data_IF_229246791125
#
_entry.id   IF_229246791125
#
_cell.length_a   1.000
_cell.length_b   1.000
_cell.length_c   1.000
_cell.angle_alpha   90.00
_cell.angle_beta   90.00
_cell.angle_gamma   90.00
#
_symmetry.space_group_name_H-M   'P 1'
#
loop_
_entity.id
_entity.type
_entity.pdbx_description
1 polymer ?
#
# COMPACT_ATOMS: atom_id res chain seq x y z
N UNK A 1 -56.01 -20.19 -34.53
CA UNK A 1 -56.46 -19.31 -33.83
C UNK A 1 -56.38 -17.80 -34.25
N UNK A 2 -57.57 -17.54 -35.28
CA UNK A 2 -57.04 -16.11 -36.32
C UNK A 2 -58.12 -15.39 -36.20
N UNK A 3 -57.61 -14.61 -35.93
CA UNK A 3 -58.48 -12.80 -36.52
C UNK A 3 -59.84 -11.95 -35.87
N UNK A 4 -60.34 -11.01 -35.23
CA UNK A 4 -60.42 -10.02 -36.51
C UNK A 4 -60.58 -8.83 -35.31
N UNK A 5 -59.51 -7.89 -34.93
CA UNK A 5 -59.54 -6.09 -36.26
C UNK A 5 -60.64 -5.40 -35.27
N UNK A 6 -60.81 -4.57 -35.12
CA UNK A 6 -60.44 -2.58 -35.67
C UNK A 6 -59.64 -2.07 -34.59
N UNK A 7 -58.72 -1.17 -35.61
CA UNK A 7 -58.69 -0.30 -35.88
C UNK A 7 -58.53 1.08 -34.59
N UNK A 8 -57.21 1.88 -34.92
CA UNK A 8 -57.39 3.02 -35.83
C UNK A 8 -55.92 3.68 -35.78
N UNK A 9 -55.60 3.47 -37.47
CA UNK A 9 -54.73 4.73 -37.69
C UNK A 9 -55.41 6.06 -38.31
N UNK A 10 -54.35 6.88 -38.14
CA UNK A 10 -54.44 8.63 -38.31
C UNK A 10 -52.94 8.91 -38.50
N UNK A 11 -52.44 9.14 -39.42
CA UNK A 11 -51.87 10.03 -39.83
C UNK A 11 -50.52 10.47 -39.57
N UNK A 12 -48.95 10.04 -40.45
CA UNK A 12 -48.32 11.14 -40.45
C UNK A 12 -48.40 12.23 -40.81
N UNK A 13 -47.35 12.89 -39.80
CA UNK A 13 -46.55 14.70 -40.89
C UNK A 13 -44.89 14.18 -40.21
N UNK A 14 -44.56 14.16 -41.26
CA UNK A 14 -42.86 14.53 -41.30
C UNK A 14 -42.20 15.69 -41.24
N UNK A 15 -41.70 16.15 -39.98
CA UNK A 15 -40.85 16.99 -40.05
C UNK A 15 -39.23 16.92 -40.05
N UNK A 16 -38.82 17.08 -40.81
CA UNK A 16 -37.04 16.85 -41.20
C UNK A 16 -36.78 17.98 -40.92
N UNK A 17 -35.60 18.01 -39.69
CA UNK A 17 -34.74 19.04 -39.44
C UNK A 17 -35.09 19.50 -38.18
N UNK A 18 -34.74 19.75 -36.46
CA UNK A 18 -33.15 19.74 -36.54
C UNK A 18 -32.07 18.79 -35.98
N UNK A 19 -31.05 18.66 -36.07
CA UNK A 19 -29.95 18.24 -35.99
C UNK A 19 -29.73 19.32 -34.75
N UNK A 20 -30.32 18.43 -33.32
CA UNK A 20 -30.09 19.42 -31.80
C UNK A 20 -29.52 18.24 -31.40
N UNK A 21 -27.96 18.66 -31.27
CA UNK A 21 -26.75 18.48 -30.50
C UNK A 21 -25.84 16.79 -30.52
N UNK A 22 -25.37 17.06 -31.58
CA UNK A 22 -24.03 16.18 -31.10
C UNK A 22 -23.07 17.79 -30.21
N UNK A 23 -23.54 18.37 -30.05
CA UNK A 23 -22.49 19.63 -29.01
C UNK A 23 -22.92 18.89 -27.63
N UNK A 24 -23.37 18.27 -26.66
CA UNK A 24 -23.87 17.82 -25.41
C UNK A 24 -23.25 16.57 -24.97
N UNK A 25 -21.92 16.19 -25.89
CA UNK A 25 -21.12 14.58 -25.53
C UNK A 25 -20.05 15.09 -24.86
N UNK A 26 -19.63 16.54 -24.42
CA UNK A 26 -18.56 16.85 -23.84
C UNK A 26 -18.49 17.38 -22.45
N UNK A 27 -19.57 16.72 -21.64
CA UNK A 27 -19.67 17.29 -20.03
C UNK A 27 -18.94 16.04 -19.33
N UNK A 28 -18.05 16.48 -18.84
CA UNK A 28 -17.42 16.08 -17.46
C UNK A 28 -17.15 14.41 -17.60
N UNK A 29 -15.81 14.74 -18.41
CA UNK A 29 -14.27 13.65 -17.97
C UNK A 29 -14.19 13.91 -16.93
N UNK A 30 -14.83 13.77 -15.70
CA UNK A 30 -13.92 14.24 -14.31
C UNK A 30 -12.82 13.06 -14.21
N UNK A 31 -11.58 13.54 -14.09
CA UNK A 31 -9.99 13.14 -14.30
C UNK A 31 -10.78 12.10 -12.47
N UNK A 32 -10.53 11.21 -12.81
CA UNK A 32 -10.93 10.35 -11.56
C UNK A 32 -9.27 10.47 -11.37
N UNK A 33 -8.87 10.40 -9.79
CA UNK A 33 -7.33 9.66 -9.52
C UNK A 33 -7.15 8.40 -10.53
N UNK A 34 -8.25 7.79 -10.33
CA UNK A 34 -7.76 6.24 -10.55
C UNK A 34 -7.28 6.23 -12.48
N UNK A 35 -7.28 7.25 -13.10
CA UNK A 35 -6.95 7.13 -14.20
C UNK A 35 -5.98 7.88 -14.06
N UNK A 36 -5.10 7.80 -13.28
CA UNK A 36 -3.29 8.05 -13.13
C UNK A 36 -2.44 6.72 -13.45
N UNK A 37 -1.51 6.67 -14.26
CA UNK A 37 -0.22 5.42 -14.33
C UNK A 37 0.06 4.77 -13.51
N UNK A 38 0.15 3.95 -12.97
CA UNK A 38 0.51 3.24 -12.10
C UNK A 38 2.00 4.33 -11.61
N UNK A 39 3.05 4.74 -12.43
CA UNK A 39 4.23 5.65 -12.04
C UNK A 39 4.03 6.59 -11.21
N UNK A 40 2.56 7.22 -10.86
CA UNK A 40 2.30 8.41 -10.41
C UNK A 40 2.21 7.99 -8.94
N UNK A 41 1.52 6.13 -9.06
CA UNK A 41 0.86 5.88 -7.99
C UNK A 41 2.07 5.83 -6.87
N UNK A 42 3.32 4.84 -7.59
CA UNK A 42 4.42 4.41 -7.07
C UNK A 42 5.42 5.86 -6.42
N UNK A 43 5.27 7.00 -7.26
CA UNK A 43 5.57 8.24 -6.54
C UNK A 43 4.90 8.87 -5.56
N UNK A 44 3.65 9.33 -5.44
CA UNK A 44 2.54 9.67 -4.23
C UNK A 44 2.93 8.74 -3.32
N UNK A 45 3.03 7.35 -3.13
CA UNK A 45 3.24 6.44 -2.41
C UNK A 45 4.63 5.97 -1.54
N UNK A 46 5.32 6.59 -2.47
CA UNK A 46 6.98 7.06 -2.02
C UNK A 46 7.20 7.70 -0.61
N UNK A 47 5.82 8.96 -0.37
CA UNK A 47 6.44 9.75 0.68
C UNK A 47 5.10 9.25 1.61
N UNK A 48 4.38 8.04 1.25
CA UNK A 48 3.36 7.51 2.41
C UNK A 48 4.06 6.03 3.38
N UNK A 49 3.32 5.68 4.47
CA UNK A 49 3.86 4.68 5.22
C UNK A 49 2.73 3.56 4.74
N UNK A 50 3.76 2.36 4.34
CA UNK A 50 3.28 1.39 3.34
C UNK A 50 1.63 0.68 4.54
N UNK A 51 1.74 0.74 5.66
CA UNK A 51 0.69 0.28 6.24
C UNK A 51 -0.74 1.41 5.79
N UNK A 52 -0.44 2.54 6.00
CA UNK A 52 -1.46 3.62 5.68
C UNK A 52 -1.96 3.56 4.09
N UNK A 53 -0.60 3.30 3.30
CA UNK A 53 -1.23 3.18 1.89
C UNK A 53 -2.16 1.63 1.62
N UNK A 54 -1.48 1.00 2.31
CA UNK A 54 -2.18 -0.69 2.48
C UNK A 54 -4.39 -0.38 3.04
N UNK A 55 -4.09 0.05 4.41
CA UNK A 55 -5.44 0.50 4.75
C UNK A 55 -6.35 1.69 4.17
N UNK A 56 -6.02 2.28 3.39
CA UNK A 56 -6.63 3.20 3.19
C UNK A 56 -7.43 2.71 1.80
N UNK A 57 -6.22 2.44 1.17
CA UNK A 57 -6.81 2.07 -0.90
C UNK A 57 -6.88 0.42 -0.89
N UNK A 58 -6.33 -0.80 -0.28
CA UNK A 58 -6.76 -1.74 -0.21
C UNK A 58 -8.13 -2.07 -0.88
N UNK A 59 -9.43 -1.64 -0.32
CA UNK A 59 -10.56 -1.97 -0.14
C UNK A 59 -11.04 -0.99 -1.02
N UNK A 60 -10.42 0.11 -1.78
CA UNK A 60 -11.03 1.30 -2.28
C UNK A 60 -12.05 0.78 -3.88
N UNK A 61 -11.11 0.03 -4.53
CA UNK A 61 -11.93 -0.38 -5.66
C UNK A 61 -10.94 -1.73 -6.48
N UNK A 62 -11.40 -2.39 -7.32
CA UNK A 62 -10.64 -3.16 -7.77
C UNK A 62 -9.09 -2.71 -8.70
N UNK A 63 -9.19 -1.61 -8.73
CA UNK A 63 -7.90 -0.92 -9.90
C UNK A 63 -6.77 -0.97 -8.85
N UNK A 64 -6.96 -0.46 -7.39
CA UNK A 64 -5.82 -0.44 -6.27
C UNK A 64 -5.76 -1.84 -5.68
N UNK A 65 -6.64 -2.92 -5.57
CA UNK A 65 -6.19 -4.13 -5.59
C UNK A 65 -5.15 -5.21 -6.82
N UNK A 66 -5.58 -4.73 -7.99
CA UNK A 66 -4.66 -5.26 -8.73
C UNK A 66 -3.26 -4.40 -8.76
N UNK A 67 -3.09 -3.07 -8.83
CA UNK A 67 -1.57 -2.35 -7.96
C UNK A 67 -0.97 -3.14 -7.20
N UNK A 68 -1.78 -3.06 -5.76
CA UNK A 68 -0.89 -3.84 -5.02
C UNK A 68 -0.99 -5.64 -4.89
N UNK A 69 -1.77 -6.09 -5.82
CA UNK A 69 -1.14 -7.32 -6.30
C UNK A 69 -0.40 -7.52 -7.21
N UNK A 70 0.42 -6.50 -7.56
CA UNK A 70 1.06 -6.19 -9.00
C UNK A 70 2.38 -6.79 -8.01
N UNK A 71 3.32 -7.33 -8.99
CA UNK A 71 4.67 -7.71 -8.54
C UNK A 71 5.94 -6.56 -8.36
N UNK A 72 5.59 -5.44 -8.98
CA UNK A 72 6.27 -4.71 -8.80
C UNK A 72 6.09 -3.22 -7.45
N UNK A 73 5.14 -3.25 -6.92
CA UNK A 73 5.15 -2.30 -6.02
C UNK A 73 5.28 -2.70 -4.87
N UNK A 74 6.02 -2.51 -3.94
CA UNK A 74 7.04 -2.44 -2.76
C UNK A 74 6.84 -1.54 -1.65
N UNK A 75 6.40 -1.72 -0.30
CA UNK A 75 5.83 -1.30 0.90
C UNK A 75 7.60 -0.98 1.50
N UNK A 76 7.33 1.10 2.09
CA UNK A 76 8.21 1.23 3.06
C UNK A 76 7.73 1.38 4.36
N UNK A 77 7.80 0.56 5.12
CA UNK A 77 7.11 0.60 6.24
C UNK A 77 7.72 1.08 7.58
N UNK A 78 6.51 2.37 7.82
CA UNK A 78 7.22 2.56 9.50
C UNK A 78 6.83 2.53 10.01
N UNK A 79 7.24 1.46 11.56
CA UNK A 79 6.60 0.36 12.50
C UNK A 79 6.45 1.58 13.36
N UNK A 80 5.28 1.91 13.90
CA UNK A 80 4.52 2.67 15.23
C UNK A 80 3.55 1.74 16.02
N UNK A 81 2.78 1.01 15.30
CA UNK A 81 1.83 -0.03 16.02
C UNK A 81 1.69 -1.30 16.02
N UNK A 82 1.18 -1.90 16.66
CA UNK A 82 0.66 -3.49 17.17
C UNK A 82 0.08 -4.09 16.22
N UNK A 83 -0.95 -2.91 14.93
CA UNK A 83 -1.44 -3.40 13.78
C UNK A 83 -0.38 -3.77 12.77
N UNK A 84 0.48 -3.04 12.57
CA UNK A 84 1.45 -3.13 11.74
C UNK A 84 1.68 -4.77 11.56
N UNK A 85 2.02 -5.16 12.68
CA UNK A 85 2.56 -6.99 13.02
C UNK A 85 1.75 -7.79 11.61
N UNK A 86 0.59 -7.40 11.60
CA UNK A 86 -0.69 -8.81 10.87
C UNK A 86 -0.07 -8.17 8.99
N UNK A 87 0.13 -6.85 9.34
CA UNK A 87 0.05 -6.64 7.68
C UNK A 87 1.64 -6.72 7.27
N UNK A 88 2.79 -6.63 8.36
CA UNK A 88 4.10 -7.69 7.92
C UNK A 88 4.17 -8.80 7.61
N UNK A 89 3.23 -9.36 8.15
CA UNK A 89 3.45 -11.11 8.34
C UNK A 89 2.83 -11.28 7.22
N UNK A 90 2.03 -10.45 6.29
CA UNK A 90 0.98 -11.00 4.70
C UNK A 90 2.24 -10.41 4.20
N UNK A 91 2.84 -9.37 4.10
CA UNK A 91 3.32 -8.83 2.80
C UNK A 91 4.89 -8.44 3.21
N UNK A 92 5.78 -9.37 4.04
CA UNK A 92 6.92 -9.81 3.96
C UNK A 92 7.96 -9.31 2.58
N UNK A 93 6.87 -10.45 1.75
CA UNK A 93 8.13 -10.75 -0.09
C UNK A 93 7.69 -9.41 -0.49
N UNK A 94 7.00 -8.42 -0.12
CA UNK A 94 6.84 -6.60 -0.66
C UNK A 94 7.04 -5.90 0.06
N UNK A 95 7.95 -6.08 1.02
CA UNK A 95 8.92 -4.77 1.76
C UNK A 95 9.93 -4.43 1.30
N UNK A 96 10.06 -3.54 1.25
CA UNK A 96 11.14 -3.01 0.57
C UNK A 96 12.70 -2.28 2.04
N UNK A 97 11.24 -1.59 2.48
CA UNK A 97 12.10 -1.09 4.09
C UNK A 97 11.28 -1.32 5.29
N UNK A 98 11.78 -1.13 6.51
CA UNK A 98 11.46 -1.90 7.76
C UNK A 98 11.77 -0.83 8.70
N UNK A 99 11.34 0.57 8.99
CA UNK A 99 11.94 1.25 10.06
C UNK A 99 11.26 1.42 11.46
N UNK A 100 11.70 0.72 12.44
CA UNK A 100 11.80 0.48 13.51
C UNK A 100 11.60 1.43 14.55
N UNK A 101 11.96 3.07 14.65
CA UNK A 101 11.99 4.44 15.39
C UNK A 101 10.61 4.28 15.67
N UNK A 102 9.50 4.33 15.40
CA UNK A 102 8.47 4.35 16.57
C UNK A 102 8.13 3.30 17.37
N UNK A 103 9.13 2.27 17.30
CA UNK A 103 9.06 0.75 18.21
C UNK A 103 9.34 1.40 19.59
N UNK A 104 8.40 1.64 20.49
CA UNK A 104 8.87 1.95 22.16
C UNK A 104 9.69 0.81 22.51
N UNK A 105 9.14 -0.47 22.24
CA UNK A 105 9.99 -1.94 22.85
C UNK A 105 10.78 -2.31 21.42
N UNK A 106 11.56 -2.64 20.33
CA UNK A 106 12.12 -3.40 19.34
C UNK A 106 12.58 -4.89 20.21
N UNK A 107 13.12 -4.80 21.05
CA UNK A 107 13.10 -6.43 22.16
C UNK A 107 11.67 -6.99 21.69
N UNK A 108 10.88 -6.68 22.19
CA UNK A 108 9.44 -7.25 22.23
C UNK A 108 8.86 -7.32 20.67
N UNK A 109 9.31 -6.31 20.02
CA UNK A 109 9.01 -6.78 18.55
C UNK A 109 9.85 -8.18 17.93
N UNK A 110 11.06 -7.92 18.02
CA UNK A 110 11.55 -9.23 18.25
C UNK A 110 11.26 -10.42 18.66
N UNK A 111 10.92 -10.29 19.89
CA UNK A 111 10.25 -11.57 20.64
C UNK A 111 9.06 -12.10 20.02
N UNK A 112 8.03 -11.69 19.52
CA UNK A 112 7.29 -11.62 18.61
C UNK A 112 7.17 -12.12 17.13
N UNK A 113 8.01 -11.06 16.05
CA UNK A 113 8.25 -11.47 15.24
C UNK A 113 9.90 -11.82 14.38
N UNK A 114 9.67 -12.67 13.17
CA UNK A 114 10.89 -12.83 12.89
C UNK A 114 11.41 -12.25 11.32
N UNK A 115 12.09 -11.92 10.99
CA UNK A 115 12.86 -11.29 10.29
C UNK A 115 13.49 -12.45 9.60
N UNK A 116 13.20 -13.11 8.59
CA UNK A 116 13.55 -14.35 7.63
C UNK A 116 13.58 -13.92 6.41
N UNK A 117 14.32 -15.37 5.61
CA UNK A 117 14.65 -15.40 4.44
C UNK A 117 13.34 -14.93 3.40
N UNK A 118 11.74 -15.23 4.24
CA UNK A 118 10.97 -14.65 3.34
C UNK A 118 10.41 -13.14 3.52
N UNK A 119 11.31 -11.48 3.67
CA UNK A 119 12.20 -10.86 3.42
C UNK A 119 12.81 -10.85 2.10
N UNK A 120 12.54 -11.21 0.69
CA UNK A 120 13.63 -11.26 0.03
C UNK A 120 13.86 -10.21 -1.03
N UNK A 121 12.83 -9.06 -0.35
CA UNK A 121 12.91 -7.86 -1.48
C UNK A 121 13.49 -6.73 -0.22
N UNK A 122 13.32 -6.79 0.77
CA UNK A 122 13.79 -6.24 2.33
C UNK A 122 15.44 -5.37 1.69
N UNK A 123 15.40 -4.45 1.63
CA UNK A 123 17.01 -3.38 1.09
C UNK A 123 17.01 -2.76 2.26
N UNK A 124 16.31 -1.90 3.59
CA UNK A 124 16.69 -1.58 4.09
C UNK A 124 16.17 -1.69 5.67
N UNK A 125 16.59 -1.45 6.56
CA UNK A 125 16.85 -2.00 8.14
C UNK A 125 16.86 -0.86 9.22
N UNK A 126 15.87 -0.44 9.67
CA UNK A 126 16.66 0.93 10.82
C UNK A 126 16.55 0.41 12.70
N UNK A 127 17.21 -0.02 13.01
CA UNK A 127 17.05 -0.86 14.11
C UNK A 127 17.49 0.39 15.41
N UNK A 128 16.40 1.18 15.60
CA UNK A 128 17.30 2.28 16.95
C UNK A 128 17.07 1.37 18.00
N UNK A 129 17.72 1.98 18.76
CA UNK A 129 17.96 2.06 21.05
C UNK A 129 17.60 0.58 20.96
N UNK A 130 18.14 -0.54 20.35
CA UNK A 130 18.37 -2.13 20.37
C UNK A 130 19.27 -2.29 21.10
N UNK A 131 18.62 -3.48 22.43
CA UNK A 131 19.81 -4.21 23.31
C UNK A 131 20.80 -4.42 22.81
N UNK A 132 22.15 -4.44 23.03
CA UNK A 132 23.28 -5.29 22.45
C UNK A 132 22.88 -6.79 22.53
N UNK A 133 22.57 -7.85 23.46
CA UNK A 133 22.28 -8.94 23.39
C UNK A 133 21.27 -8.97 22.28
N UNK A 134 19.88 -8.49 22.05
CA UNK A 134 18.88 -8.28 20.97
C UNK A 134 19.73 -8.10 19.26
N UNK A 135 20.74 -7.56 19.54
CA UNK A 135 21.33 -7.10 17.94
C UNK A 135 21.85 -8.03 17.63
N UNK A 136 22.55 -9.08 19.14
CA UNK A 136 23.51 -9.82 17.95
C UNK A 136 22.70 -11.31 17.82
N UNK A 137 21.40 -11.36 18.21
CA UNK A 137 20.40 -12.12 17.72
C UNK A 137 19.94 -11.61 16.48
N UNK A 138 19.43 -10.73 16.56
CA UNK A 138 18.94 -9.89 15.00
C UNK A 138 20.29 -10.32 13.98
N UNK A 139 21.17 -10.11 13.83
CA UNK A 139 22.56 -9.75 12.91
C UNK A 139 22.30 -11.30 12.70
N UNK A 140 22.59 -12.28 13.32
CA UNK A 140 22.46 -13.11 12.92
C UNK A 140 21.61 -13.78 12.34
N UNK A 141 20.45 -13.38 12.12
CA UNK A 141 19.16 -13.63 11.22
C UNK A 141 19.29 -12.41 10.20
N UNK A 142 19.45 -11.31 9.84
CA UNK A 142 19.80 -10.28 8.68
C UNK A 142 21.34 -10.89 8.07
N UNK A 143 21.52 -11.42 8.27
CA UNK A 143 23.27 -11.98 7.06
C UNK A 143 22.30 -12.88 5.70
N UNK A 144 21.35 -13.62 6.58
CA UNK A 144 20.12 -14.58 5.66
C UNK A 144 19.56 -13.40 4.39
N UNK A 145 19.22 -11.88 4.70
CA UNK A 145 18.49 -11.71 3.79
C UNK A 145 19.74 -11.19 2.08
N UNK A 146 18.96 -11.49 1.20
CA UNK A 146 19.39 -11.33 0.01
C UNK A 146 20.30 -10.19 -0.52
N UNK A 147 19.44 -9.23 -0.10
CA UNK A 147 19.24 -7.62 -0.44
C UNK A 147 19.27 -6.50 0.70
N UNK A 148 19.37 -7.31 1.81
CA UNK A 148 19.39 -6.12 2.64
C UNK A 148 21.27 -5.18 2.43
N UNK A 149 21.08 -4.03 1.92
CA UNK A 149 21.85 -3.19 1.91
C UNK A 149 20.95 -1.44 1.95
N UNK A 150 20.81 -0.54 2.89
CA UNK A 150 22.07 -0.70 4.27
C UNK A 150 21.21 -0.62 5.16
N UNK A 151 22.05 -1.31 6.17
CA UNK A 151 21.49 -1.83 8.01
C UNK A 151 21.81 -0.38 8.57
N UNK A 152 20.87 0.17 9.28
CA UNK A 152 21.43 1.39 10.35
C UNK A 152 20.79 0.99 11.59
N UNK A 153 21.92 0.67 12.38
CA UNK A 153 21.76 0.41 14.00
C UNK A 153 22.10 1.72 14.83
N UNK A 154 21.46 1.95 16.07
CA UNK A 154 21.57 2.61 16.99
C UNK A 154 21.18 2.08 18.27
N UNK A 155 23.05 1.96 19.05
CA UNK A 155 22.74 1.39 20.06
C UNK A 155 22.32 2.15 21.49
N UNK A 156 21.63 1.39 22.54
CA UNK A 156 20.90 1.90 23.21
C UNK A 156 21.63 1.69 24.43
N UNK A 157 22.95 2.59 24.87
CA UNK A 157 23.64 2.54 26.46
C UNK A 157 22.79 2.91 27.64
N UNK A 158 22.83 1.78 28.77
CA UNK A 158 22.43 1.67 29.67
C UNK A 158 22.71 3.13 30.87
N UNK A 159 23.51 4.34 30.55
CA UNK A 159 23.85 5.17 31.23
C UNK A 159 22.99 6.67 30.92
N UNK A 160 21.85 6.43 29.81
CA UNK A 160 21.15 7.42 29.86
C UNK A 160 19.70 7.32 30.64
N UNK A 161 19.70 6.39 31.28
CA UNK A 161 18.35 6.49 32.61
C UNK A 161 18.75 7.01 33.82
N UNK A 162 20.15 7.05 34.11
CA UNK A 162 19.85 8.15 35.17
C UNK A 162 19.75 9.90 34.87
N UNK A 163 19.82 10.37 33.70
CA UNK A 163 20.34 11.90 33.15
C UNK A 163 18.56 12.26 33.27
N UNK A 164 17.61 11.29 33.40
CA UNK A 164 15.81 12.06 33.16
C UNK A 164 15.39 11.62 34.57
N UNK A 165 15.93 11.75 35.55
CA UNK A 165 15.08 12.21 36.70
C UNK A 165 15.09 13.49 37.34
#
# INVERSE_FOLDING_TARGET
MDKIKRRLSFNKSSTKKLRTNEFDKTINSVSSIENFPNEIFCEIFDYLNGCDIYSAFSNLNYRFQQFFNSSSFLFKIKFDFISNHLFLKNYKHKTLSLDLWLTFHIDKFFSSFIIDSSFDRLESIILPRIKQDTLLLVLKKLIYLPRLFPLSIELYDTYDVYQSI
#
